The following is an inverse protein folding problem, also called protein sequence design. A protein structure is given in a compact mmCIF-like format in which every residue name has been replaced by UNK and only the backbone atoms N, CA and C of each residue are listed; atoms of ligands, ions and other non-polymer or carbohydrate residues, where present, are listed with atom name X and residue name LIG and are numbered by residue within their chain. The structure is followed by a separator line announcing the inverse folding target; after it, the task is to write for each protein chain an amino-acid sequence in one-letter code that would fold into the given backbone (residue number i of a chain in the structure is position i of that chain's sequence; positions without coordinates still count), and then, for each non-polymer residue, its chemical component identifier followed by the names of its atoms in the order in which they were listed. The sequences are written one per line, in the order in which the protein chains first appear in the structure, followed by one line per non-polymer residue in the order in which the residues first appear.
data_IF_378176748261
#
_entry.id   IF_378176748261
#
_cell.length_a   1.000
_cell.length_b   1.000
_cell.length_c   1.000
_cell.angle_alpha   90.00
_cell.angle_beta   90.00
_cell.angle_gamma   90.00
#
_symmetry.space_group_name_H-M   'P 1'
#
loop_
_entity.id
_entity.type
_entity.pdbx_description
1 polymer ?
#
# COMPACT_ATOMS: atom_id res chain seq x y z
N UNK A 1 -16.86 14.93 4.22
CA UNK A 1 -15.66 16.43 4.80
C UNK A 1 -14.59 15.71 5.57
N UNK A 2 -13.47 16.21 5.72
CA UNK A 2 -12.43 16.22 6.65
C UNK A 2 -12.15 17.02 7.33
N UNK A 3 -12.45 16.45 8.40
CA UNK A 3 -12.62 17.04 10.41
C UNK A 3 -11.16 17.49 10.35
N UNK A 4 -10.28 18.28 11.27
CA UNK A 4 -9.16 17.42 11.91
C UNK A 4 -9.96 18.25 13.31
N UNK A 5 -9.34 16.81 14.23
CA UNK A 5 -9.29 16.44 15.55
C UNK A 5 -7.86 16.69 15.73
N UNK A 6 -7.42 17.83 17.01
CA UNK A 6 -6.51 18.37 17.84
C UNK A 6 -6.61 17.31 19.38
N UNK A 7 -5.12 17.39 19.68
CA UNK A 7 -4.53 16.46 20.77
C UNK A 7 -5.67 17.08 22.08
N UNK A 8 -6.69 16.03 22.86
CA UNK A 8 -7.69 16.35 23.24
C UNK A 8 -9.35 16.69 22.99
N UNK A 9 -9.05 17.05 21.54
CA UNK A 9 -10.13 17.26 21.22
C UNK A 9 -11.29 15.98 20.96
N UNK A 10 -12.15 16.34 20.57
CA UNK A 10 -13.50 15.54 20.74
C UNK A 10 -14.05 15.65 19.26
N UNK A 11 -14.48 14.55 18.45
CA UNK A 11 -15.55 14.41 17.11
C UNK A 11 -16.14 14.30 17.76
N UNK A 12 -17.91 14.76 18.16
CA UNK A 12 -18.91 13.72 17.73
C UNK A 12 -20.08 13.55 16.56
N UNK A 13 -20.43 12.07 16.12
CA UNK A 13 -21.28 11.81 15.01
C UNK A 13 -22.32 11.69 15.52
N UNK A 14 -24.06 12.58 15.59
CA UNK A 14 -24.44 12.39 16.03
C UNK A 14 -26.08 11.97 14.70
N UNK A 15 -27.27 12.32 14.80
CA UNK A 15 -28.13 12.18 13.74
C UNK A 15 -28.25 13.12 13.03
N UNK A 16 -27.54 14.23 13.34
CA UNK A 16 -27.86 15.80 12.55
C UNK A 16 -27.09 14.96 11.23
N UNK A 17 -25.94 14.07 11.44
CA UNK A 17 -25.08 13.70 10.15
C UNK A 17 -26.25 12.86 8.80
N UNK A 18 -27.08 12.23 9.69
CA UNK A 18 -28.44 11.49 8.92
C UNK A 18 -29.95 11.76 8.62
N UNK A 19 -29.55 13.18 9.48
CA UNK A 19 -31.20 13.78 9.52
C UNK A 19 -31.96 13.88 8.37
N UNK A 20 -31.63 14.01 6.90
CA UNK A 20 -31.98 14.09 5.70
C UNK A 20 -32.02 12.53 4.78
N UNK A 21 -31.94 11.86 5.67
CA UNK A 21 -32.39 10.14 4.59
C UNK A 21 -33.64 9.99 5.54
N UNK A 22 -33.80 9.02 4.19
CA UNK A 22 -35.23 7.82 4.42
C UNK A 22 -34.34 7.13 5.57
N UNK A 23 -35.40 7.01 6.55
CA UNK A 23 -34.76 5.61 7.90
C UNK A 23 -34.68 4.55 7.39
N UNK A 24 -33.49 3.74 7.89
CA UNK A 24 -32.91 2.48 7.23
C UNK A 24 -32.86 2.40 5.63
N UNK A 25 -32.79 3.52 4.74
CA UNK A 25 -32.05 3.70 3.57
C UNK A 25 -30.19 3.97 3.61
N UNK A 26 -29.78 4.38 4.32
CA UNK A 26 -28.73 4.99 4.68
C UNK A 26 -27.16 4.48 5.46
N UNK A 27 -26.17 4.82 5.56
CA UNK A 27 -25.43 4.45 6.50
C UNK A 27 -24.17 5.52 6.13
N UNK A 28 -23.21 5.77 7.45
CA UNK A 28 -22.42 6.93 7.87
C UNK A 28 -21.04 5.49 7.74
N UNK A 29 -19.87 6.39 6.89
CA UNK A 29 -18.34 6.08 7.08
C UNK A 29 -17.84 6.56 7.56
N UNK A 30 -16.85 6.47 8.76
CA UNK A 30 -15.92 7.34 9.32
C UNK A 30 -14.99 6.33 9.09
N UNK A 31 -13.52 7.56 8.45
CA UNK A 31 -12.18 7.05 8.04
C UNK A 31 -11.09 7.97 9.33
N UNK A 32 -10.47 6.98 9.89
CA UNK A 32 -9.54 8.04 10.94
C UNK A 32 -7.67 8.01 10.99
N UNK A 33 -7.93 8.75 10.90
CA UNK A 33 -6.04 9.00 10.77
C UNK A 33 -6.17 9.65 9.09
N UNK A 34 -4.42 9.68 8.98
CA UNK A 34 -3.87 10.46 7.55
C UNK A 34 -4.57 9.52 6.04
N UNK A 35 -5.26 8.03 6.66
CA UNK A 35 -5.75 6.98 5.76
C UNK A 35 -6.92 7.89 5.14
N UNK A 36 -7.74 8.70 6.23
CA UNK A 36 -9.29 9.81 5.71
C UNK A 36 -8.58 10.54 4.46
N UNK A 37 -7.49 10.56 3.75
CA UNK A 37 -7.46 11.26 2.49
C UNK A 37 -7.26 10.71 1.35
N UNK A 38 -7.26 9.15 1.28
CA UNK A 38 -7.11 8.44 0.56
C UNK A 38 -7.99 7.52 -0.58
N UNK A 39 -9.55 8.07 -0.18
CA UNK A 39 -10.51 7.14 -0.71
C UNK A 39 -10.53 5.68 -0.73
N UNK A 40 -10.02 5.05 -0.26
CA UNK A 40 -9.85 4.01 0.06
C UNK A 40 -10.93 2.94 -1.00
N UNK A 41 -12.59 3.40 -0.16
CA UNK A 41 -13.51 2.33 -0.75
C UNK A 41 -13.49 2.20 -2.79
N UNK A 42 -12.97 3.80 -2.91
CA UNK A 42 -13.57 4.00 -4.61
C UNK A 42 -12.15 3.62 -5.32
N UNK A 43 -11.37 3.67 -4.38
CA UNK A 43 -10.10 2.44 -5.03
C UNK A 43 -10.08 1.40 -4.82
N UNK A 44 -10.67 0.60 -4.00
CA UNK A 44 -11.09 -0.90 -4.07
C UNK A 44 -11.99 -1.07 -4.85
N UNK A 45 -12.79 -0.72 -5.42
CA UNK A 45 -13.96 -0.73 -6.46
C UNK A 45 -13.46 -0.80 -7.57
N UNK A 46 -12.89 0.44 -7.92
CA UNK A 46 -12.08 0.68 -9.42
C UNK A 46 -11.13 -0.78 -9.35
N UNK A 47 -10.31 -0.79 -8.59
CA UNK A 47 -9.00 -1.93 -9.03
C UNK A 47 -10.50 -3.61 -9.09
N UNK A 48 -11.41 -3.84 -8.26
CA UNK A 48 -12.34 -4.40 -8.39
C UNK A 48 -13.14 -5.02 -9.62
N UNK A 49 -13.54 -3.39 -10.83
CA UNK A 49 -13.88 -3.56 -11.82
C UNK A 49 -12.63 -4.11 -13.00
N UNK A 50 -11.44 -4.11 -13.02
CA UNK A 50 -10.70 -4.57 -13.65
C UNK A 50 -10.64 -5.29 -14.31
N UNK A 51 -11.05 -5.63 -15.75
CA UNK A 51 -11.67 -7.25 -16.41
C UNK A 51 -10.02 -7.45 -16.46
N UNK A 52 -8.96 -7.21 -16.58
CA UNK A 52 -8.00 -7.58 -17.57
C UNK A 52 -7.15 -8.86 -16.57
N UNK A 53 -6.16 -9.41 -16.87
CA UNK A 53 -5.40 -10.75 -15.81
C UNK A 53 -4.46 -11.17 -16.05
N UNK A 54 -3.74 -9.56 -16.53
CA UNK A 54 -1.66 -10.10 -16.66
C UNK A 54 -1.72 -10.09 -15.04
N UNK A 55 -0.23 -10.50 -15.09
CA UNK A 55 0.44 -10.89 -13.89
C UNK A 55 -0.09 -9.70 -12.94
N UNK A 56 0.71 -8.74 -13.75
CA UNK A 56 0.51 -6.97 -12.92
C UNK A 56 -0.71 -7.08 -12.08
N UNK A 57 -1.67 -6.92 -12.99
CA UNK A 57 -2.78 -6.73 -12.77
C UNK A 57 -3.70 -7.61 -11.73
N UNK A 58 -3.18 -8.60 -12.10
CA UNK A 58 -3.78 -9.70 -10.83
C UNK A 58 -3.23 -9.66 -9.29
N UNK A 59 -1.82 -9.13 -9.31
CA UNK A 59 -1.85 -8.87 -7.90
C UNK A 59 -1.88 -7.94 -7.46
N UNK A 60 -1.73 -6.43 -8.55
CA UNK A 60 -2.69 -5.01 -8.04
C UNK A 60 -3.75 -5.19 -7.71
N UNK A 61 -4.96 -6.12 -7.76
CA UNK A 61 -6.37 -6.48 -7.54
C UNK A 61 -5.82 -6.68 -6.14
N UNK A 62 -4.82 -8.25 -6.15
CA UNK A 62 -4.97 -8.71 -4.96
C UNK A 62 -4.47 -8.14 -3.74
N UNK A 63 -3.18 -7.45 -3.75
CA UNK A 63 -2.34 -7.07 -2.76
C UNK A 63 -2.95 -6.32 -1.53
N UNK A 64 -4.00 -5.29 -2.11
CA UNK A 64 -4.80 -4.50 -0.90
C UNK A 64 -5.65 -5.10 -0.10
N UNK A 65 -6.00 -6.66 -0.75
CA UNK A 65 -7.25 -7.25 -0.04
C UNK A 65 -6.03 -8.01 0.87
N UNK A 66 -5.24 -8.28 1.26
CA UNK A 66 -4.21 -8.78 2.41
C UNK A 66 -4.35 -7.99 3.85
N UNK A 67 -4.55 -6.64 3.46
CA UNK A 67 -4.67 -5.63 4.47
C UNK A 67 -6.37 -5.05 4.61
N UNK A 68 -6.91 -4.96 3.49
CA UNK A 68 -7.98 -4.35 3.92
C UNK A 68 -9.35 -5.11 3.56
N UNK A 69 -9.04 -6.08 4.07
CA UNK A 69 -10.79 -7.05 4.25
C UNK A 69 -11.74 -6.53 4.53
N UNK A 70 -11.76 -5.81 5.68
CA UNK A 70 -12.47 -5.51 6.70
C UNK A 70 -13.43 -3.76 5.77
N UNK A 71 -12.63 -3.62 4.98
CA UNK A 71 -12.89 -2.04 4.24
C UNK A 71 -13.64 -2.60 3.10
N UNK A 72 -13.54 -3.71 2.40
CA UNK A 72 -13.90 -4.31 1.43
C UNK A 72 -15.48 -4.86 1.57
N UNK A 73 -15.27 -5.68 2.74
CA UNK A 73 -16.66 -5.93 3.51
C UNK A 73 -17.80 -5.12 3.50
N UNK A 74 -17.51 -3.75 4.20
CA UNK A 74 -17.89 -2.44 4.72
C UNK A 74 -18.77 -2.15 2.93
N UNK A 75 -18.00 -1.96 2.21
CA UNK A 75 -18.53 -1.16 1.03
C UNK A 75 -18.47 -2.94 -0.18
N UNK A 76 -19.30 -3.83 0.34
CA UNK A 76 -19.34 -4.97 -0.22
C UNK A 76 -19.08 -5.62 -1.24
N UNK A 77 -17.81 -5.62 -1.36
CA UNK A 77 -16.89 -6.48 -2.36
C UNK A 77 -17.29 -7.87 -2.11
N UNK A 78 -17.27 -8.21 -0.64
CA UNK A 78 -17.94 -9.79 -1.07
C UNK A 78 -17.86 -9.97 0.81
N UNK A 79 -17.74 -11.06 1.50
CA UNK A 79 -17.68 -11.93 2.54
C UNK A 79 -16.32 -12.11 2.84
N UNK A 80 -16.03 -12.36 3.88
CA UNK A 80 -14.60 -12.66 4.38
C UNK A 80 -14.31 -14.41 3.50
N UNK A 81 -15.49 -14.99 3.24
CA UNK A 81 -14.92 -16.20 2.25
C UNK A 81 -14.73 -16.26 0.87
N UNK A 82 -15.29 -15.14 0.08
CA UNK A 82 -15.31 -14.59 -1.00
C UNK A 82 -13.70 -13.84 -1.25
N UNK A 83 -13.78 -12.98 -0.32
CA UNK A 83 -12.32 -11.93 0.06
C UNK A 83 -11.61 -13.00 -0.11
N UNK A 84 -11.02 -14.06 1.07
CA UNK A 84 -10.17 -14.70 0.52
C UNK A 84 -9.74 -15.63 -0.12
N UNK A 85 -11.11 -15.94 -0.89
CA UNK A 85 -10.97 -16.85 -1.80
C UNK A 85 -10.85 -16.28 -3.13
N UNK A 86 -10.67 -14.88 -3.38
CA UNK A 86 -10.36 -13.90 -4.38
C UNK A 86 -8.49 -13.81 -4.01
N UNK A 87 -8.02 -13.69 -2.76
CA UNK A 87 -6.56 -13.85 -2.36
C UNK A 87 -6.11 -15.46 -3.18
N UNK A 88 -6.66 -16.64 -2.68
CA UNK A 88 -6.08 -18.31 -2.90
C UNK A 88 -6.12 -18.02 -4.72
N UNK A 89 -7.69 -17.45 -5.50
CA UNK A 89 -7.48 -17.63 -6.78
C UNK A 89 -6.39 -16.74 -7.04
N UNK A 90 -5.80 -15.51 -7.29
CA UNK A 90 -4.75 -14.58 -7.49
C UNK A 90 -3.67 -15.55 -7.42
N UNK A 91 -2.96 -16.31 -6.56
CA UNK A 91 -1.75 -16.81 -5.81
C UNK A 91 -1.80 -17.85 -7.07
N UNK A 92 -2.99 -18.82 -6.95
CA UNK A 92 -2.99 -19.56 -7.85
C UNK A 92 -2.62 -19.34 -9.40
N UNK A 93 -3.10 -18.08 -9.45
CA UNK A 93 -3.33 -17.45 -11.34
C UNK A 93 -2.18 -17.01 -11.51
N UNK A 94 -1.38 -16.25 -10.03
CA UNK A 94 -0.16 -15.58 -10.59
C UNK A 94 1.02 -17.09 -10.70
N UNK A 95 0.48 -18.01 -9.80
CA UNK A 95 1.46 -19.36 -10.15
C UNK A 95 1.51 -19.90 -11.18
N UNK A 96 0.04 -20.41 -11.87
CA UNK A 96 0.25 -20.49 -13.45
C UNK A 96 0.69 -19.80 -14.54
N UNK A 97 1.18 -18.88 -14.05
CA UNK A 97 2.53 -17.95 -14.66
C UNK A 97 4.01 -17.95 -15.04
N UNK A 98 4.30 -18.70 -13.79
CA UNK A 98 5.43 -19.09 -13.24
C UNK A 98 6.21 -20.03 -14.31
N UNK A 99 7.28 -19.50 -15.06
CA UNK A 99 7.97 -20.46 -15.79
C UNK A 99 8.82 -21.35 -15.31
N UNK A 100 9.74 -21.94 -15.64
CA UNK A 100 10.60 -23.35 -14.97
C UNK A 100 11.64 -22.89 -14.72
N UNK A 101 12.26 -21.67 -14.88
CA UNK A 101 13.57 -20.99 -14.22
C UNK A 101 13.23 -20.19 -13.45
N UNK A 102 11.94 -19.58 -12.64
CA UNK A 102 11.08 -18.83 -11.11
C UNK A 102 11.01 -18.26 -11.85
N UNK A 103 10.70 -17.46 -13.05
CA UNK A 103 10.76 -16.24 -13.52
C UNK A 103 8.79 -15.35 -13.49
N UNK A 104 7.95 -15.06 -13.74
CA UNK A 104 6.88 -14.72 -13.74
C UNK A 104 6.34 -13.76 -15.19
N UNK A 105 5.37 -14.32 -16.33
CA UNK A 105 5.70 -14.25 -17.44
C UNK A 105 4.27 -13.53 -17.47
N UNK A 106 3.96 -12.11 -17.95
CA UNK A 106 2.89 -11.10 -18.04
C UNK A 106 1.62 -11.80 -18.22
N UNK A 107 1.16 -12.83 -19.11
CA UNK A 107 0.41 -14.07 -18.88
C UNK A 107 -0.18 -14.98 -19.21
N UNK A 108 1.43 -15.39 -19.03
CA UNK A 108 1.62 -17.02 -18.79
C UNK A 108 3.28 -17.36 -18.74
N UNK A 109 3.54 -18.56 -18.89
CA UNK A 109 4.99 -19.08 -18.03
C UNK A 109 5.89 -18.80 -19.58
N UNK A 110 5.07 -18.51 -20.73
CA UNK A 110 6.24 -18.68 -21.70
C UNK A 110 5.89 -17.16 -22.55
N UNK A 111 5.05 -15.93 -21.83
CA UNK A 111 5.40 -14.92 -22.21
C UNK A 111 6.70 -13.81 -21.78
N UNK A 112 6.62 -12.67 -22.12
CA UNK A 112 7.12 -11.44 -21.27
C UNK A 112 7.45 -11.50 -20.49
N UNK A 113 8.69 -11.67 -19.99
CA UNK A 113 9.14 -11.44 -18.32
C UNK A 113 10.15 -10.65 -18.33
N UNK A 114 10.37 -9.89 -17.21
CA UNK A 114 11.09 -8.77 -16.58
C UNK A 114 11.52 -9.16 -15.19
N UNK A 115 12.62 -8.49 -14.92
CA UNK A 115 12.38 -8.14 -13.21
C UNK A 115 11.98 -7.53 -12.47
N UNK A 116 11.77 -6.47 -12.72
CA UNK A 116 11.10 -5.92 -12.21
C UNK A 116 9.56 -6.39 -11.72
N UNK A 117 8.78 -6.91 -13.14
CA UNK A 117 7.55 -8.03 -12.74
C UNK A 117 7.36 -9.40 -11.81
N UNK A 118 8.81 -9.72 -12.11
CA UNK A 118 9.32 -10.77 -11.10
C UNK A 118 9.20 -10.41 -9.79
N UNK A 119 9.51 -9.28 -9.88
CA UNK A 119 9.94 -8.64 -8.09
C UNK A 119 8.17 -8.45 -7.47
N UNK A 120 7.81 -7.57 -8.44
CA UNK A 120 6.55 -7.39 -7.83
C UNK A 120 5.48 -8.46 -7.66
N UNK A 121 5.44 -9.71 -8.49
CA UNK A 121 4.55 -10.90 -8.36
C UNK A 121 5.41 -11.40 -6.88
N UNK A 122 6.70 -11.26 -6.75
CA UNK A 122 7.46 -12.20 -5.96
C UNK A 122 6.96 -11.30 -4.30
N UNK A 123 6.80 -10.00 -4.46
CA UNK A 123 6.46 -9.45 -3.11
C UNK A 123 5.01 -9.57 -2.52
N UNK A 124 4.08 -9.67 -3.59
CA UNK A 124 2.61 -9.64 -3.35
C UNK A 124 3.00 -11.47 -2.47
N UNK A 125 3.72 -12.01 -3.36
CA UNK A 125 3.60 -14.24 -2.64
C UNK A 125 4.56 -14.02 -1.25
N UNK A 126 5.31 -13.18 -1.68
CA UNK A 126 5.96 -13.18 -0.03
C UNK A 126 5.28 -12.53 1.48
N UNK A 127 4.25 -11.45 1.19
CA UNK A 127 3.27 -10.20 1.68
C UNK A 127 2.20 -11.59 2.16
N UNK A 128 1.43 -12.58 0.95
CA UNK A 128 0.22 -13.42 1.22
C UNK A 128 1.14 -14.68 2.34
N UNK A 129 2.05 -14.78 2.01
CA UNK A 129 2.41 -15.76 2.93
C UNK A 129 2.30 -15.15 4.70
N UNK A 130 3.34 -13.76 4.31
CA UNK A 130 3.25 -13.36 5.86
C UNK A 130 2.11 -12.98 6.91
N UNK A 131 0.46 -13.13 5.42
CA UNK A 131 -0.92 -12.85 6.30
C UNK A 131 -1.41 -14.47 6.30
N UNK A 132 -0.95 -15.39 6.08
CA UNK A 132 -1.05 -17.08 6.63
C UNK A 132 -1.51 -17.13 5.05
N UNK A 133 -1.88 -16.82 4.10
CA UNK A 133 -2.33 -17.66 2.86
C UNK A 133 -0.95 -18.77 2.41
N UNK A 134 -1.65 -20.12 2.37
CA UNK A 134 -0.65 -20.97 1.55
C UNK A 134 0.05 -20.52 0.13
N UNK A 135 1.25 -20.72 0.46
CA UNK A 135 1.92 -20.26 -1.15
C UNK A 135 2.98 -21.53 -0.86
N UNK A 136 2.97 -22.22 -2.00
CA UNK A 136 4.10 -23.26 -2.02
C UNK A 136 5.51 -22.92 -1.69
N UNK A 137 6.11 -23.90 -0.98
CA UNK A 137 7.40 -23.21 -0.51
C UNK A 137 8.45 -23.37 -1.93
N UNK A 138 8.00 -24.24 -2.59
CA UNK A 138 9.36 -24.57 -4.10
C UNK A 138 8.72 -23.73 -4.98
N UNK A 139 7.63 -22.80 -5.35
CA UNK A 139 7.55 -22.28 -6.03
C UNK A 139 7.82 -20.45 -5.53
N UNK A 140 7.91 -20.05 -4.54
CA UNK A 140 8.41 -18.99 -3.81
C UNK A 140 9.86 -18.90 -3.95
N UNK A 141 10.53 -20.13 -3.31
CA UNK A 141 12.13 -20.56 -3.55
C UNK A 141 12.53 -20.38 -5.00
N UNK A 142 11.95 -20.48 -5.90
CA UNK A 142 12.16 -20.61 -7.32
C UNK A 142 12.11 -19.32 -8.34
N UNK A 143 11.28 -18.73 -7.10
CA UNK A 143 10.72 -17.26 -7.43
C UNK A 143 12.12 -16.21 -6.71
N UNK A 144 12.72 -16.37 -5.59
CA UNK A 144 13.50 -16.01 -5.36
C UNK A 144 15.23 -16.11 -5.54
N UNK A 145 15.31 -17.42 -5.88
CA UNK A 145 16.44 -18.05 -7.01
C UNK A 145 16.85 -17.49 -7.95
N UNK A 146 15.70 -17.20 -8.67
CA UNK A 146 15.22 -16.58 -10.07
C UNK A 146 15.87 -14.70 -9.76
N UNK A 147 15.21 -14.61 -8.85
CA UNK A 147 16.02 -13.04 -8.38
C UNK A 147 17.47 -12.72 -7.99
N UNK A 148 17.53 -13.56 -6.90
CA UNK A 148 19.03 -13.54 -6.71
C UNK A 148 20.15 -13.84 -8.07
N UNK A 149 19.59 -14.93 -8.72
CA UNK A 149 20.76 -14.68 -10.14
C UNK A 149 20.47 -13.62 -11.03
N UNK A 150 19.13 -13.06 -11.35
CA UNK A 150 19.03 -11.77 -12.19
C UNK A 150 20.22 -10.76 -11.64
N UNK A 151 20.07 -10.59 -10.19
CA UNK A 151 20.51 -9.35 -9.78
C UNK A 151 22.07 -9.84 -9.92
N UNK A 152 23.01 -11.45 -9.55
CA UNK A 152 23.99 -11.69 -10.04
C UNK A 152 24.81 -11.26 -10.78
N UNK A 153 23.46 -11.21 -12.13
CA UNK A 153 24.04 -10.94 -13.58
C UNK A 153 23.98 -9.53 -14.06
N UNK A 154 23.01 -8.83 -12.90
CA UNK A 154 23.27 -7.52 -13.09
C UNK A 154 24.15 -6.88 -13.70
N UNK A 155 24.31 -5.88 -15.02
CA UNK A 155 24.88 -4.98 -14.98
C UNK A 155 25.00 -3.69 -14.73
N UNK A 156 26.05 -3.12 -14.18
CA UNK A 156 26.53 -2.15 -13.91
C UNK A 156 25.40 -0.73 -14.72
N UNK A 157 24.65 0.06 -13.83
CA UNK A 157 24.28 1.40 -13.96
C UNK A 157 24.67 2.86 -13.51
N UNK A 158 24.22 3.81 -14.23
CA UNK A 158 24.55 5.19 -14.03
C UNK A 158 23.77 6.38 -13.79
N UNK A 159 22.33 5.09 -14.59
CA UNK A 159 20.37 5.90 -14.46
C UNK A 159 20.15 4.68 -14.44
N UNK A 160 19.02 4.00 -13.67
CA UNK A 160 18.40 3.14 -13.81
C UNK A 160 17.76 2.11 -12.56
N UNK A 161 18.28 0.86 -12.41
CA UNK A 161 18.21 0.11 -11.55
C UNK A 161 17.23 -0.02 -10.66
N UNK A 162 15.66 0.15 -11.13
CA UNK A 162 14.54 0.26 -10.05
C UNK A 162 14.30 -1.55 -10.56
N UNK A 163 14.47 -2.50 -10.89
CA UNK A 163 14.45 -3.58 -11.04
C UNK A 163 15.46 -3.88 -9.96
N UNK A 164 16.68 -3.63 -10.07
CA UNK A 164 17.82 -4.40 -9.32
C UNK A 164 17.42 -4.06 -7.64
N UNK A 165 17.02 -2.61 -7.46
CA UNK A 165 16.31 -2.60 -5.96
C UNK A 165 15.15 -3.39 -5.74
N UNK A 166 14.16 -3.36 -6.38
CA UNK A 166 12.76 -4.19 -5.59
C UNK A 166 13.47 -5.85 -5.40
N UNK A 167 14.39 -6.03 -6.31
CA UNK A 167 14.71 -7.57 -5.99
C UNK A 167 15.74 -7.82 -5.05
N UNK A 168 16.40 -6.58 -4.43
CA UNK A 168 16.99 -6.90 -3.32
C UNK A 168 15.87 -6.43 -2.19
N UNK A 169 14.94 -5.74 -2.35
CA UNK A 169 14.18 -5.68 -1.22
C UNK A 169 13.13 -7.27 -0.98
N UNK A 170 12.88 -7.66 -1.86
CA UNK A 170 12.42 -8.81 -1.87
C UNK A 170 13.42 -9.92 -0.96
N UNK A 171 14.19 -10.20 -1.56
CA UNK A 171 15.34 -10.85 -1.67
C UNK A 171 15.70 -10.98 -0.08
N UNK A 172 15.80 -9.19 0.69
CA UNK A 172 15.93 -8.62 1.80
C UNK A 172 14.92 -9.48 2.92
N UNK A 173 13.52 -9.04 2.26
CA UNK A 173 12.47 -9.88 3.43
C UNK A 173 12.35 -11.19 3.27
N UNK A 174 13.28 -11.87 2.47
CA UNK A 174 13.53 -13.69 2.18
C UNK A 174 14.79 -14.02 3.05
N UNK A 175 15.42 -12.92 3.59
CA UNK A 175 16.56 -12.98 4.50
C UNK A 175 17.34 -13.48 3.31
N UNK A 176 17.59 -13.65 1.83
CA UNK A 176 18.27 -13.95 1.27
C UNK A 176 19.09 -13.14 0.59
N UNK A 177 19.04 -11.43 1.04
CA UNK A 177 19.94 -10.61 0.20
C UNK A 177 21.23 -10.78 1.27
N UNK A 178 22.33 -10.25 0.53
CA UNK A 178 23.58 -10.09 1.19
C UNK A 178 24.01 -8.58 1.12
N UNK A 179 23.81 -8.97 2.70
CA UNK A 179 23.85 -7.08 3.45
C UNK A 179 25.13 -6.44 2.78
N UNK A 180 26.28 -7.05 2.42
CA UNK A 180 27.28 -6.26 1.60
C UNK A 180 26.78 -5.65 0.40
N UNK A 181 25.93 -6.12 -0.50
CA UNK A 181 25.63 -5.99 -1.69
C UNK A 181 24.33 -4.48 -1.52
N UNK A 182 23.50 -4.69 -0.51
CA UNK A 182 22.67 -3.24 -0.22
C UNK A 182 23.70 -2.27 0.49
N UNK A 183 24.55 -2.75 0.76
CA UNK A 183 25.40 -1.25 1.48
C UNK A 183 26.18 -0.97 0.36
N UNK A 184 26.83 -1.74 -0.37
CA UNK A 184 27.54 -1.45 -1.80
C UNK A 184 26.17 -0.16 -3.00
N UNK A 185 25.14 -0.64 -2.63
CA UNK A 185 24.32 -0.13 -3.83
C UNK A 185 23.78 1.52 -3.24
N UNK A 186 23.99 1.44 -1.50
CA UNK A 186 23.68 2.96 -1.48
C UNK A 186 24.86 3.70 -1.08
N UNK A 187 25.76 2.94 -0.86
CA UNK A 187 27.16 3.91 -1.01
C UNK A 187 27.79 4.20 -2.73
N UNK A 188 27.63 3.15 -3.40
CA UNK A 188 27.76 3.66 -4.23
C UNK A 188 27.33 3.89 -5.73
N UNK A 189 25.98 3.72 -5.40
CA UNK A 189 24.65 3.67 -6.76
C UNK A 189 23.45 4.26 -6.19
N UNK A 190 23.00 4.93 -4.41
CA UNK A 190 22.19 5.84 -4.39
C UNK A 190 21.85 6.58 -5.25
N UNK A 191 22.58 7.41 -5.98
CA UNK A 191 22.29 8.45 -7.15
C UNK A 191 21.66 7.87 -8.44
N UNK A 192 22.23 6.63 -8.63
CA UNK A 192 22.32 6.10 -10.16
C UNK A 192 20.97 5.53 -9.87
N UNK A 193 19.96 5.36 -8.49
CA UNK A 193 18.45 4.96 -8.89
C UNK A 193 17.78 5.88 -9.34
N UNK A 194 17.11 5.40 -10.92
CA UNK A 194 16.54 6.86 -11.45
C UNK A 194 15.19 6.65 -10.83
N UNK A 195 15.01 6.10 -9.81
CA UNK A 195 13.30 6.39 -9.43
C UNK A 195 12.94 6.43 -7.42
N UNK A 196 12.44 7.55 -7.26
CA UNK A 196 12.24 7.16 -5.89
C UNK A 196 11.85 5.99 -4.86
N UNK A 197 10.76 5.12 -6.11
CA UNK A 197 10.66 4.26 -5.31
C UNK A 197 11.77 3.00 -5.24
N UNK A 198 13.08 2.66 -5.88
CA UNK A 198 14.02 2.03 -5.89
C UNK A 198 14.90 2.41 -4.66
N UNK A 199 14.63 3.87 -4.73
CA UNK A 199 15.54 4.00 -3.09
C UNK A 199 15.00 3.95 -2.07
N UNK A 200 13.72 3.82 -1.79
CA UNK A 200 12.83 3.54 -0.97
C UNK A 200 13.01 1.87 -0.94
N UNK A 201 13.07 1.27 -1.34
CA UNK A 201 12.89 -0.86 -2.05
C UNK A 201 14.61 -0.91 -0.96
N UNK A 202 15.57 -0.36 -1.24
CA UNK A 202 16.97 0.13 -0.88
C UNK A 202 17.06 0.30 0.58
N UNK A 203 15.96 1.26 1.25
CA UNK A 203 16.06 1.84 2.95
C UNK A 203 15.23 0.37 3.37
N UNK A 204 14.22 0.11 2.60
CA UNK A 204 13.08 -0.98 3.39
C UNK A 204 13.86 -2.08 3.52
N UNK A 205 15.30 -2.86 2.61
CA UNK A 205 16.18 -3.96 2.82
C UNK A 205 16.85 -3.53 3.88
N UNK A 206 17.49 -2.26 3.82
CA UNK A 206 18.56 -2.24 4.88
C UNK A 206 17.54 -2.50 6.61
N UNK A 207 16.56 -1.61 6.39
CA UNK A 207 15.35 -2.06 7.38
C UNK A 207 15.54 -2.71 7.83
N UNK A 208 15.12 -3.79 7.00
CA UNK A 208 14.80 -5.80 7.23
C UNK A 208 15.88 -6.07 8.21
N UNK A 209 16.98 -5.87 7.60
CA UNK A 209 18.39 -6.44 8.39
C UNK A 209 19.04 -5.36 9.88
N UNK A 210 18.32 -4.38 10.22
CA UNK A 210 18.34 -3.71 11.34
C UNK A 210 19.27 -2.22 10.95
N UNK A 211 19.97 -1.96 9.48
CA UNK A 211 20.15 -0.97 9.25
C UNK A 211 20.13 0.47 9.39
N UNK A 212 19.09 0.58 10.42
CA UNK A 212 18.16 1.71 10.48
C UNK A 212 19.13 3.09 10.13
N UNK A 213 20.75 3.39 10.10
CA UNK A 213 20.94 4.65 9.82
C UNK A 213 20.88 4.88 8.50
N UNK A 214 21.59 4.02 7.42
CA UNK A 214 21.42 3.65 5.99
C UNK A 214 20.45 3.32 5.50
N UNK A 215 18.91 3.15 6.53
CA UNK A 215 17.76 2.77 5.69
C UNK A 215 16.95 4.42 5.58
N UNK A 216 17.05 5.08 6.55
CA UNK A 216 16.89 6.57 6.90
C UNK A 216 17.49 7.66 5.83
N UNK A 217 19.12 7.18 5.14
CA UNK A 217 19.56 7.74 3.93
C UNK A 217 18.62 7.48 3.03
N UNK A 218 18.50 6.14 3.04
CA UNK A 218 17.69 5.94 1.51
C UNK A 218 16.58 6.43 1.34
N UNK A 219 15.79 6.40 2.48
CA UNK A 219 14.64 6.91 2.78
C UNK A 219 14.42 8.49 2.25
N UNK A 220 15.18 9.45 2.91
CA UNK A 220 15.58 10.51 2.96
C UNK A 220 16.12 11.03 1.19
N UNK A 221 16.75 10.19 0.63
CA UNK A 221 17.07 10.32 -0.98
C UNK A 221 15.87 10.24 -1.41
N UNK A 222 14.92 9.03 -1.52
CA UNK A 222 13.83 8.78 -2.02
C UNK A 222 12.59 9.94 -2.12
N UNK A 223 12.62 10.07 -0.74
CA UNK A 223 11.65 11.53 -0.48
C UNK A 223 12.01 12.85 -1.32
N UNK A 224 13.21 13.18 -1.28
CA UNK A 224 13.84 14.11 -2.27
C UNK A 224 13.72 13.65 -3.40
N UNK A 225 14.25 12.77 -3.85
CA UNK A 225 13.63 12.32 -5.42
C UNK A 225 12.41 12.42 -5.84
N UNK A 226 11.57 12.58 -5.27
CA UNK A 226 9.67 12.91 -5.22
C UNK A 226 10.17 14.52 -5.79
N UNK A 227 10.58 15.47 -5.84
CA UNK A 227 10.82 16.84 -5.50
C UNK A 227 10.98 17.11 -7.34
N UNK A 228 11.38 16.01 -7.89
CA UNK A 228 12.02 16.63 -9.49
C UNK A 228 10.61 15.75 -10.14
N UNK A 229 10.63 17.00 -10.99
CA UNK A 229 9.38 16.76 -11.90
C UNK A 229 9.53 15.71 -13.02
N UNK A 230 8.40 14.30 -13.06
CA UNK A 230 8.59 13.71 -14.08
C UNK A 230 8.44 14.41 -15.22
N UNK A 231 8.83 13.95 -16.68
CA UNK A 231 8.40 13.53 -17.63
C UNK A 231 6.88 13.03 -18.08
N UNK A 232 5.55 13.29 -17.71
CA UNK A 232 4.56 12.65 -17.85
C UNK A 232 4.09 11.98 -19.33
N UNK A 233 5.06 12.07 -20.04
CA UNK A 233 4.78 11.83 -21.58
C UNK A 233 5.95 10.33 -22.12
N UNK A 234 7.28 10.27 -20.62
CA UNK A 234 8.05 9.11 -21.10
C UNK A 234 7.39 8.22 -20.67
N UNK A 235 7.43 7.02 -21.63
CA UNK A 235 6.99 5.23 -20.98
C UNK A 235 8.08 5.07 -19.97
N UNK A 236 8.17 4.46 -18.70
CA UNK A 236 8.65 3.67 -17.72
C UNK A 236 8.60 2.29 -18.25
N UNK A 237 9.81 1.64 -17.63
CA UNK A 237 9.32 -0.34 -17.94
C UNK A 237 9.20 -0.40 -16.83
N UNK A 238 9.01 0.34 -15.72
CA UNK A 238 8.75 -0.17 -14.44
C UNK A 238 7.29 0.11 -14.04
N UNK A 239 6.35 0.01 -14.95
CA UNK A 239 5.18 0.49 -15.26
C UNK A 239 4.71 1.80 -13.71
N UNK A 240 5.68 2.54 -14.01
CA UNK A 240 5.51 3.74 -12.61
C UNK A 240 5.11 5.49 -13.22
N UNK A 241 4.88 6.31 -12.01
CA UNK A 241 4.54 7.42 -12.21
C UNK A 241 4.79 7.93 -10.90
N UNK A 242 4.84 9.47 -11.10
CA UNK A 242 5.13 10.50 -9.87
C UNK A 242 3.94 10.31 -8.31
N UNK A 243 2.66 9.64 -9.41
CA UNK A 243 2.14 9.00 -8.36
C UNK A 243 1.65 7.67 -7.38
N UNK A 244 2.61 6.82 -8.71
CA UNK A 244 2.73 5.65 -7.94
C UNK A 244 3.98 5.28 -7.31
N UNK A 245 5.15 6.34 -7.84
CA UNK A 245 6.12 6.36 -6.35
C UNK A 245 6.11 6.61 -5.14
N UNK A 246 5.25 8.15 -5.13
CA UNK A 246 4.71 8.62 -3.70
C UNK A 246 4.39 7.57 -3.49
N UNK A 247 3.19 7.11 -3.79
CA UNK A 247 2.59 5.89 -2.43
C UNK A 247 3.29 4.70 -2.43
N UNK A 248 4.14 3.84 -3.47
CA UNK A 248 5.15 3.16 -2.74
C UNK A 248 6.20 3.72 -1.68
N UNK A 249 6.63 5.04 -1.79
CA UNK A 249 7.48 5.52 -1.01
C UNK A 249 6.59 6.14 0.26
N UNK A 250 5.48 6.13 0.53
CA UNK A 250 4.80 6.56 1.60
C UNK A 250 4.23 5.04 2.15
N UNK A 251 3.77 4.03 1.40
CA UNK A 251 3.66 2.49 2.00
C UNK A 251 5.20 2.13 2.68
N UNK A 252 6.09 2.01 2.31
CA UNK A 252 7.31 1.14 2.93
C UNK A 252 7.74 2.25 3.95
N UNK A 253 7.69 3.97 4.00
CA UNK A 253 8.08 4.85 4.93
C UNK A 253 6.89 4.41 5.95
N UNK A 254 5.95 3.97 5.87
CA UNK A 254 4.95 3.47 6.77
C UNK A 254 5.17 2.25 7.24
N UNK A 255 5.92 1.61 6.72
CA UNK A 255 5.75 0.05 7.45
C UNK A 255 7.37 0.07 8.18
N UNK A 256 8.31 0.81 7.78
CA UNK A 256 9.92 0.79 8.69
C UNK A 256 9.79 1.80 9.04
N UNK A 257 9.22 2.83 9.37
CA UNK A 257 9.15 4.09 9.86
C UNK A 257 10.52 4.91 9.89
N UNK A 258 11.44 4.76 8.63
CA UNK A 258 12.68 5.61 9.29
C UNK A 258 12.58 6.99 9.87
N UNK A 259 13.64 7.27 10.70
CA UNK A 259 13.89 8.65 11.27
C UNK A 259 14.01 9.75 9.99
N UNK A 260 13.23 10.79 10.71
CA UNK A 260 13.11 11.99 9.65
C UNK A 260 12.24 12.12 8.75
N UNK A 261 11.40 11.67 8.05
CA UNK A 261 10.65 11.22 7.52
C UNK A 261 9.05 11.75 7.38
N UNK A 262 8.75 12.62 7.16
CA UNK A 262 7.36 13.52 7.70
C UNK A 262 6.02 12.86 6.61
N UNK A 263 5.52 11.82 7.53
CA UNK A 263 4.52 10.84 6.68
C UNK A 263 3.13 11.85 6.61
N UNK A 264 3.29 12.92 7.54
CA UNK A 264 1.60 13.32 7.00
C UNK A 264 1.68 14.28 6.02
N UNK A 265 3.18 14.80 5.82
CA UNK A 265 3.71 16.02 4.43
C UNK A 265 3.11 15.11 3.43
N UNK A 266 3.65 13.82 3.14
CA UNK A 266 4.05 12.46 2.17
C UNK A 266 2.38 11.92 1.62
N UNK A 267 1.64 12.41 2.73
CA UNK A 267 0.39 11.37 2.84
C UNK A 267 -0.34 12.95 2.05
N UNK A 268 -0.15 14.11 2.45
CA UNK A 268 -0.91 15.40 1.82
C UNK A 268 -0.86 15.49 0.23
N UNK A 269 0.73 15.10 -0.28
CA UNK A 269 1.61 14.90 -1.19
C UNK A 269 0.83 13.96 -2.40
N UNK A 270 0.53 13.21 -1.72
CA UNK A 270 0.22 11.84 -2.25
C UNK A 270 -1.57 12.08 -2.93
N UNK A 271 -2.54 12.26 -1.39
CA UNK A 271 -4.07 13.07 -2.13
C UNK A 271 -4.08 14.28 -3.14
N UNK A 272 -3.20 15.34 -2.96
CA UNK A 272 -2.66 16.27 -4.15
C UNK A 272 -2.68 15.53 -5.22
N UNK A 273 -1.80 14.48 -5.56
CA UNK A 273 -1.96 13.84 -6.81
C UNK A 273 -2.78 12.99 -7.23
N UNK A 274 -3.62 12.22 -6.18
CA UNK A 274 -4.65 11.67 -6.66
C UNK A 274 -5.70 12.37 -6.82
N UNK A 275 -6.11 13.61 -5.97
CA UNK A 275 -7.08 14.60 -6.76
C UNK A 275 -6.80 15.20 -7.60
N UNK A 276 -5.51 15.75 -8.20
CA UNK A 276 -5.54 15.84 -9.35
C UNK A 276 -5.71 15.07 -11.04
N UNK A 277 -5.69 13.54 -10.95
CA UNK A 277 -5.75 12.63 -11.74
C UNK A 277 -6.99 12.51 -12.04
N UNK A 278 -7.23 12.38 -13.23
CA UNK A 278 -8.63 12.02 -13.74
C UNK A 278 -8.94 10.69 -14.15
N UNK A 279 -7.77 9.77 -14.34
CA UNK A 279 -7.55 8.27 -14.67
C UNK A 279 -6.42 7.91 -14.09
N UNK A 280 -6.25 6.50 -13.17
CA UNK A 280 -5.54 6.36 -12.87
C UNK A 280 -4.86 4.74 -13.19
N UNK A 281 -4.01 4.37 -13.07
CA UNK A 281 -3.31 2.40 -13.33
C UNK A 281 -3.72 2.04 -12.13
N UNK A 282 -3.36 0.87 -12.61
CA UNK A 282 -3.50 -0.38 -11.34
C UNK A 282 -2.72 -0.02 -10.64
N UNK A 283 -1.56 -0.23 -10.66
CA UNK A 283 -0.40 0.21 -9.67
C UNK A 283 -0.39 1.32 -9.05
N UNK A 284 -0.86 2.59 -9.51
CA UNK A 284 -1.10 3.91 -8.85
C UNK A 284 -2.21 3.27 -8.13
N UNK A 285 -3.46 2.92 -8.01
CA UNK A 285 -4.16 2.22 -7.19
C UNK A 285 -3.76 1.49 -5.85
N UNK A 286 -3.14 0.06 -6.18
CA UNK A 286 -2.85 -0.80 -5.56
C UNK A 286 -1.90 0.27 -4.66
N UNK A 287 -0.41 0.87 -4.77
CA UNK A 287 0.16 1.59 -4.02
C UNK A 287 -0.39 2.52 -3.24
N UNK A 288 -1.46 2.82 -3.96
CA UNK A 288 -2.14 4.10 -3.18
C UNK A 288 -2.91 3.20 -1.53
N UNK A 289 -3.53 2.60 -1.95
CA UNK A 289 -4.48 1.27 -0.87
C UNK A 289 -3.03 0.73 -0.02
N UNK A 290 -2.17 0.05 -0.58
CA UNK A 290 -1.08 -0.40 0.62
C UNK A 290 -0.28 0.83 1.26
N UNK A 291 -0.11 1.98 0.60
CA UNK A 291 0.04 3.00 1.94
C UNK A 291 -1.21 3.58 2.58
N UNK A 292 -2.50 3.63 2.51
CA UNK A 292 -3.48 3.57 3.12
C UNK A 292 -3.37 2.48 4.07
N UNK A 293 -3.31 1.28 3.73
CA UNK A 293 -3.39 0.24 4.81
C UNK A 293 -1.92 0.06 5.49
N UNK A 294 -0.63 0.59 5.35
CA UNK A 294 0.31 0.94 6.29
C UNK A 294 0.16 1.95 6.98
N UNK A 295 -0.79 3.25 6.63
CA UNK A 295 -0.74 4.32 7.73
C UNK A 295 -2.00 4.28 8.58
N UNK A 296 -2.86 2.67 8.16
CA UNK A 296 -4.31 2.94 9.44
C UNK A 296 -3.45 1.66 9.95
N UNK A 297 -2.64 1.06 9.98
CA UNK A 297 -1.77 0.37 11.21
C UNK A 297 -1.01 1.07 11.88
N UNK A 298 -0.67 2.49 11.83
CA UNK A 298 0.25 3.09 12.46
C UNK A 298 -0.51 3.98 13.22
N UNK A 299 -1.64 4.26 12.69
CA UNK A 299 -3.01 5.54 13.28
C UNK A 299 -3.65 4.46 14.55
N UNK A 300 -3.61 2.47 14.23
CA UNK A 300 -4.09 1.98 15.15
C UNK A 300 -3.33 1.64 16.12
N UNK A 301 -2.99 2.33 16.78
CA UNK A 301 -1.60 2.44 18.25
C UNK A 301 -2.67 3.14 19.60
N UNK A 302 -3.75 2.94 19.46
CA UNK A 302 -4.50 3.36 20.70
C UNK A 302 -4.84 5.00 21.08
N UNK A 303 -3.80 5.67 20.20
CA UNK A 303 -3.73 6.86 20.32
C UNK A 303 -5.46 7.60 20.17
N UNK A 304 -6.08 7.26 19.59
CA UNK A 304 -7.41 7.48 19.02
C UNK A 304 -8.03 6.84 19.84
N UNK A 305 -9.35 7.17 20.46
CA UNK A 305 -10.55 6.27 20.88
C UNK A 305 -11.92 6.70 20.26
N UNK A 306 -12.51 5.31 19.97
CA UNK A 306 -14.05 5.69 19.38
C UNK A 306 -14.81 5.08 20.77
N UNK A 307 -15.71 6.14 21.30
CA UNK A 307 -16.67 5.80 22.28
C UNK A 307 -16.25 5.26 23.41
N UNK A 308 -14.91 5.73 23.81
CA UNK A 308 -13.89 5.22 25.07
C UNK A 308 -13.40 4.18 24.73
N UNK A 309 -13.38 3.38 23.68
CA UNK A 309 -12.43 2.02 23.39
C UNK A 309 -11.56 2.60 22.35
N UNK A 310 -10.14 2.05 22.93
CA UNK A 310 -8.52 2.30 22.24
C UNK A 310 -9.04 2.12 20.70
N UNK A 311 -8.42 3.15 19.58
CA UNK A 311 -7.96 2.36 18.44
C UNK A 311 -7.38 1.48 18.29
N UNK A 312 -7.29 0.63 18.05
CA UNK A 312 -6.26 -0.15 17.93
C UNK A 312 -6.30 -1.71 16.85
N UNK A 313 -7.32 -1.60 15.70
CA UNK A 313 -7.43 -2.04 14.60
C UNK A 313 -7.97 -1.35 13.42
N UNK A 314 -9.24 -1.64 12.88
CA UNK A 314 -9.94 -1.00 11.85
C UNK A 314 -9.87 0.89 11.98
N UNK A 315 -9.51 1.45 11.06
CA UNK A 315 -9.43 2.67 10.91
C UNK A 315 -10.55 3.44 10.07
N UNK A 316 -11.48 2.60 9.64
CA UNK A 316 -12.82 2.47 9.19
C UNK A 316 -13.69 2.09 10.10
N UNK A 317 -14.87 3.15 10.43
CA UNK A 317 -15.97 2.56 11.01
C UNK A 317 -16.92 2.79 9.94
N UNK A 318 -18.51 1.90 9.74
CA UNK A 318 -19.66 2.33 9.38
C UNK A 318 -20.41 1.84 10.28
N UNK A 319 -21.40 2.99 10.38
CA UNK A 319 -22.89 2.51 11.19
C UNK A 319 -23.70 2.87 10.38
N UNK A 320 -25.17 2.45 10.54
CA UNK A 320 -26.17 2.58 9.82
C UNK A 320 -26.90 3.15 10.26
N UNK A 321 -27.41 4.16 9.42
CA UNK A 321 -28.43 5.38 9.90
C UNK A 321 -29.43 5.18 11.42
N UNK A 322 -29.79 4.12 11.41
CA UNK A 322 -30.93 3.70 12.81
C UNK A 322 -29.80 3.59 13.98
N UNK A 323 -28.12 3.40 13.56
CA UNK A 323 -27.47 3.73 15.07
C UNK A 323 -27.79 4.20 15.66
N UNK A 324 -27.96 6.26 14.97
CA UNK A 324 -28.23 7.10 15.99
C UNK A 324 -29.24 7.27 16.17
N UNK A 325 -30.20 6.64 16.08
CA UNK A 325 -31.66 6.73 17.06
C UNK A 325 -31.21 5.49 17.89
N UNK A 326 -30.86 4.50 17.93
CA UNK A 326 -30.99 3.31 18.89
C UNK A 326 -30.01 3.03 19.49
N UNK A 327 -28.62 3.43 19.58
CA UNK A 327 -27.76 3.84 20.08
C UNK A 327 -27.28 5.51 20.94
N UNK A 328 -27.05 5.48 19.89
CA UNK A 328 -26.54 7.54 20.47
C UNK A 328 -25.66 7.74 19.34
N UNK A 329 -25.14 9.11 19.94
CA UNK A 329 -23.94 9.70 19.16
C UNK A 329 -22.98 9.03 19.13
N UNK A 330 -21.97 9.18 18.69
CA UNK A 330 -20.18 8.23 18.52
C UNK A 330 -19.26 9.62 18.91
N UNK A 331 -19.04 9.09 19.71
CA UNK A 331 -17.42 10.00 20.29
C UNK A 331 -16.16 9.63 19.75
N UNK A 332 -15.46 10.63 18.81
CA UNK A 332 -14.33 9.84 18.56
C UNK A 332 -13.36 10.93 19.06
N UNK A 333 -12.33 10.38 20.13
CA UNK A 333 -10.83 11.73 20.83
C UNK A 333 -10.13 11.48 20.59
N UNK A 334 -9.09 12.09 20.60
CA UNK A 334 -7.55 12.05 19.83
C UNK A 334 -7.22 12.21 21.68
N UNK A 335 -7.09 11.43 22.11
CA UNK A 335 -5.91 11.39 23.30
C UNK A 335 -4.53 11.42 23.23
N UNK A 336 -3.69 11.25 21.38
CA UNK A 336 -2.69 11.42 21.21
C UNK A 336 -1.68 12.82 21.60
N UNK A 337 -0.60 12.73 21.27
CA UNK A 337 -0.07 14.21 21.51
C UNK A 337 0.17 14.77 20.28
N UNK A 338 -0.24 14.69 18.93
CA UNK A 338 -0.08 15.20 17.75
C UNK A 338 -1.64 15.10 16.96
N UNK A 339 -1.92 15.99 16.14
CA UNK A 339 -2.81 16.21 15.56
C UNK A 339 -3.42 15.05 14.79
N UNK A 340 -4.89 14.81 14.73
CA UNK A 340 -5.42 13.77 13.52
C UNK A 340 -6.65 14.54 13.39
N UNK A 341 -7.29 13.72 12.40
CA UNK A 341 -7.74 14.00 11.39
C UNK A 341 -9.15 13.18 11.34
N UNK A 342 -10.47 12.83 10.92
CA UNK A 342 -11.64 12.05 10.33
C UNK A 342 -12.16 12.48 8.80
N UNK A 343 -12.63 11.23 7.81
CA UNK A 343 -13.54 12.02 6.95
C UNK A 343 -14.50 11.33 7.48
N UNK A 344 -15.56 11.98 7.40
CA UNK A 344 -17.20 11.24 7.48
C UNK A 344 -17.87 12.15 5.66
N UNK A 345 -18.06 10.24 5.48
CA UNK A 345 -19.27 10.02 4.42
C UNK A 345 -20.19 9.42 4.71
N UNK A 346 -21.65 9.96 4.02
CA UNK A 346 -23.07 9.46 4.29
C UNK A 346 -23.46 9.33 3.29
N UNK A 347 -24.41 8.26 3.03
CA UNK A 347 -24.09 7.67 1.79
C UNK A 347 -26.12 6.94 2.39
N UNK A 348 -27.47 7.13 1.38
CA UNK A 348 -28.54 6.80 1.54
C UNK A 348 -28.97 7.71 0.77
N UNK A 349 -30.65 7.14 0.66
CA UNK A 349 -31.80 7.83 -0.22
C UNK A 349 -32.07 9.01 0.61
N UNK A 350 -32.18 10.13 0.22
CA UNK A 350 -32.84 11.75 0.76
C UNK A 350 -33.92 11.93 0.41
#
# INVERSE_FOLDING_TARGET
TLVPIAPGETLTIDQSYVADLIPTSGALTAAIGPIARLDVPALLISLDRYPYGCAEQVSSRAFPLLYLNEVAQMIGLGDDAKLDQTIKDAIANLLSKQASNGSFGLWGPFSYTDMWLDSYVTDFLLRAEAEGYDVPDVALSRALDNLGNQVSYATDFSNGGQDIAYALYDLARAGRAAIGDLRYYLEARLDAFATPLAKAQLGAALALYGDRTRAAEAFAAAVESLKVAEDRYAYRGDYGSTLRDTAAVLALAAEFTPSGIDLAALTADLARLRDGARYTSTQEDAWTLIAAAALGRQSADGSVTVDGEALTGAVYRRYDDTHFTDVGAVEIVNSGNKPTEAKITVTGIP
#
